data_IF_129709660039
#
_entry.id   IF_129709660039
#
_cell.length_a   1.000
_cell.length_b   1.000
_cell.length_c   1.000
_cell.angle_alpha   90.00
_cell.angle_beta   90.00
_cell.angle_gamma   90.00
#
_symmetry.space_group_name_H-M   'P 1'
#
loop_
_entity.id
_entity.type
_entity.pdbx_description
1 polymer ?
#
# COMPACT_ATOMS: atom_id res chain seq x y z
N UNK A 1 -68.94 -3.61 32.92
CA UNK A 1 -68.91 -3.58 31.42
C UNK A 1 -67.78 -2.91 30.82
N UNK A 2 -66.79 -3.28 30.12
CA UNK A 2 -66.30 -2.31 29.23
C UNK A 2 -64.49 -2.50 29.62
N UNK A 3 -63.60 -3.45 29.54
CA UNK A 3 -62.50 -3.12 29.44
C UNK A 3 -61.85 -2.40 28.27
N UNK A 4 -61.10 -1.66 28.52
CA UNK A 4 -59.74 -1.26 27.84
C UNK A 4 -58.33 -1.24 28.40
N UNK A 5 -57.92 -2.94 28.32
CA UNK A 5 -56.30 -2.46 28.22
C UNK A 5 -55.94 -1.82 26.99
N UNK A 6 -54.73 -1.13 27.47
CA UNK A 6 -53.71 -0.24 26.42
C UNK A 6 -52.24 -0.40 26.79
N UNK A 7 -52.35 -2.03 25.87
CA UNK A 7 -50.48 -2.28 26.08
C UNK A 7 -49.91 -1.07 25.64
N UNK A 8 -48.71 -0.54 26.22
CA UNK A 8 -47.90 0.23 25.71
C UNK A 8 -47.02 -0.42 25.86
N UNK A 9 -46.25 -1.45 24.28
CA UNK A 9 -44.92 -1.62 24.01
C UNK A 9 -44.65 -0.59 23.62
N UNK A 10 -43.28 -0.84 24.59
CA UNK A 10 -41.81 0.39 25.04
C UNK A 10 -41.14 0.04 23.38
N UNK A 11 -40.91 0.84 22.52
CA UNK A 11 -39.50 0.42 21.41
C UNK A 11 -38.27 0.43 22.33
N UNK A 12 -37.89 -1.45 22.29
CA UNK A 12 -36.64 -0.96 22.40
C UNK A 12 -35.81 -0.25 21.13
N UNK A 13 -35.31 0.83 21.84
CA UNK A 13 -34.21 1.78 20.32
C UNK A 13 -32.84 0.87 20.66
N UNK A 14 -32.78 -0.09 19.62
CA UNK A 14 -31.28 -0.62 19.86
C UNK A 14 -30.40 0.12 19.15
N UNK A 15 -29.99 0.82 19.72
CA UNK A 15 -28.42 2.00 19.48
C UNK A 15 -27.51 0.90 18.91
N UNK A 16 -27.49 0.36 17.48
CA UNK A 16 -26.21 -0.39 16.91
C UNK A 16 -25.18 0.95 17.04
N UNK A 17 -24.31 0.76 17.68
CA UNK A 17 -22.81 0.97 17.16
C UNK A 17 -22.01 0.86 16.16
N UNK A 18 -22.49 1.90 15.12
CA UNK A 18 -21.91 2.61 14.05
C UNK A 18 -20.78 3.22 14.25
N UNK A 19 -19.91 2.55 15.10
CA UNK A 19 -18.49 2.76 15.24
C UNK A 19 -17.89 2.91 13.78
N UNK A 20 -18.11 4.16 13.12
CA UNK A 20 -17.05 4.37 12.12
C UNK A 20 -15.80 4.33 12.49
N UNK A 21 -14.69 3.46 11.81
CA UNK A 21 -13.12 3.47 12.15
C UNK A 21 -13.27 4.26 11.83
N UNK A 22 -12.12 5.36 12.17
CA UNK A 22 -11.61 6.22 11.96
C UNK A 22 -10.46 6.43 10.71
N UNK A 23 -10.47 7.17 10.12
CA UNK A 23 -9.22 6.81 8.80
C UNK A 23 -8.25 6.85 9.22
N UNK A 24 -7.75 7.17 10.72
CA UNK A 24 -6.19 7.06 11.10
C UNK A 24 -6.15 5.76 11.66
N UNK A 25 -6.81 4.57 11.69
CA UNK A 25 -6.60 3.25 12.28
C UNK A 25 -6.56 2.56 10.97
N UNK A 26 -6.55 3.13 10.21
CA UNK A 26 -5.94 2.21 8.63
C UNK A 26 -4.28 1.96 8.90
N UNK A 27 -3.77 0.86 8.38
CA UNK A 27 -2.38 0.64 8.02
C UNK A 27 -2.23 1.32 7.02
N UNK A 28 -0.62 2.45 7.25
CA UNK A 28 -0.27 3.55 5.76
C UNK A 28 1.31 2.82 5.55
N UNK A 29 1.61 2.95 4.44
CA UNK A 29 2.70 3.05 3.29
C UNK A 29 3.14 1.46 3.94
N UNK A 30 4.31 0.85 4.32
CA UNK A 30 4.78 -0.97 4.26
C UNK A 30 3.78 -1.28 5.35
N UNK A 31 3.23 -0.84 6.31
CA UNK A 31 2.72 -2.26 7.37
C UNK A 31 1.16 -2.30 6.62
N UNK A 32 0.66 -1.68 5.11
CA UNK A 32 0.12 -2.26 4.53
C UNK A 32 0.24 -3.74 4.23
N UNK A 33 1.09 -3.90 4.13
CA UNK A 33 1.40 -5.21 3.31
C UNK A 33 2.63 -5.62 4.46
N UNK A 34 2.21 -5.85 5.70
CA UNK A 34 3.29 -6.71 6.12
C UNK A 34 2.55 -8.05 6.51
N UNK A 35 1.06 -8.23 6.34
CA UNK A 35 1.36 -9.65 5.97
C UNK A 35 1.14 -10.10 4.43
N UNK A 36 1.25 -9.07 3.31
CA UNK A 36 1.60 -9.77 2.42
C UNK A 36 2.94 -10.36 2.08
N UNK A 37 2.69 -11.75 1.32
CA UNK A 37 3.95 -12.57 0.71
C UNK A 37 5.05 -12.23 0.22
N UNK A 38 4.70 -11.46 -0.94
CA UNK A 38 5.05 -10.28 -1.82
C UNK A 38 5.92 -9.40 -1.39
N UNK A 39 5.78 -9.12 0.02
CA UNK A 39 6.49 -8.07 0.65
C UNK A 39 8.32 -8.92 1.11
N UNK A 40 9.16 -8.21 0.88
CA UNK A 40 10.50 -8.75 1.17
C UNK A 40 10.98 -7.78 2.03
N UNK A 41 12.80 -7.88 2.35
CA UNK A 41 13.42 -7.12 2.97
C UNK A 41 13.58 -5.75 2.64
N UNK A 42 14.51 -5.02 4.08
CA UNK A 42 14.54 -3.30 3.33
C UNK A 42 15.33 -3.45 2.89
N UNK A 43 15.73 -2.90 1.62
CA UNK A 43 16.98 -2.70 1.02
C UNK A 43 18.05 -1.07 1.45
N UNK A 44 18.64 -0.69 1.34
CA UNK A 44 19.32 0.47 1.32
C UNK A 44 19.21 1.50 -0.63
N UNK A 45 18.70 0.43 -1.63
CA UNK A 45 19.03 1.40 -2.62
C UNK A 45 18.39 0.53 -3.82
N UNK A 46 17.82 1.18 -4.85
CA UNK A 46 18.22 0.87 -6.07
C UNK A 46 18.94 1.75 -7.32
N UNK A 47 19.19 1.20 -7.99
CA UNK A 47 20.07 1.55 -9.15
C UNK A 47 19.56 1.63 -10.41
N UNK A 48 19.00 2.60 -11.06
CA UNK A 48 18.34 1.88 -12.38
C UNK A 48 19.74 2.56 -13.24
N UNK A 49 19.84 1.84 -14.54
CA UNK A 49 20.96 2.15 -15.82
C UNK A 49 20.39 3.79 -16.58
N UNK A 50 19.00 4.16 -16.84
CA UNK A 50 18.80 5.48 -17.05
C UNK A 50 17.70 6.10 -15.76
N UNK A 51 16.35 5.50 -16.36
CA UNK A 51 15.12 5.76 -15.59
C UNK A 51 14.63 4.59 -15.19
N UNK A 52 13.56 4.39 -14.34
CA UNK A 52 12.32 3.73 -13.91
C UNK A 52 11.86 2.66 -14.79
N UNK A 53 11.78 1.91 -15.54
CA UNK A 53 12.18 1.13 -16.42
C UNK A 53 9.87 0.92 -16.31
N UNK A 54 9.15 0.95 -15.10
CA UNK A 54 7.88 1.09 -15.34
C UNK A 54 7.82 1.01 -13.55
N UNK A 55 6.24 1.20 -12.96
CA UNK A 55 5.90 1.38 -12.01
C UNK A 55 4.79 0.80 -11.98
N UNK A 56 3.81 0.48 -10.71
CA UNK A 56 2.58 0.07 -10.97
C UNK A 56 2.29 0.28 -9.38
N UNK A 57 0.90 -0.36 -9.38
CA UNK A 57 0.06 -0.69 -7.31
C UNK A 57 0.67 0.05 -6.35
N UNK A 58 0.23 1.66 -7.34
CA UNK A 58 -0.06 2.89 -6.41
C UNK A 58 -0.66 2.91 -5.79
N UNK A 59 -0.50 3.81 -4.52
CA UNK A 59 -1.43 4.67 -3.69
C UNK A 59 -0.97 5.71 -3.48
N UNK A 60 -1.55 6.32 -2.31
CA UNK A 60 -0.67 7.46 -1.81
C UNK A 60 0.49 7.69 -1.14
N UNK A 61 0.87 6.47 -0.62
CA UNK A 61 2.25 6.60 -0.02
C UNK A 61 3.15 5.07 -0.65
N UNK A 62 2.87 4.38 -1.22
CA UNK A 62 3.64 3.54 -1.59
C UNK A 62 3.46 3.39 -3.01
N UNK A 63 4.36 2.67 -4.25
CA UNK A 63 4.37 2.40 -5.75
C UNK A 63 5.25 1.29 -5.92
N UNK A 64 4.82 0.15 -6.49
CA UNK A 64 6.25 -0.80 -6.84
C UNK A 64 6.73 -0.69 -8.17
N UNK A 65 7.75 -0.63 -8.15
CA UNK A 65 8.93 -0.11 -9.12
C UNK A 65 9.36 -1.42 -9.81
N UNK A 66 10.15 -1.38 -10.63
CA UNK A 66 10.90 -2.16 -11.82
C UNK A 66 12.27 -1.68 -11.92
N UNK A 67 13.26 -2.58 -11.83
CA UNK A 67 14.10 -2.46 -12.35
C UNK A 67 14.95 -3.49 -12.88
N UNK A 68 14.78 -3.73 -14.45
CA UNK A 68 15.59 -5.04 -15.20
C UNK A 68 14.03 -6.35 -15.07
N UNK A 69 14.11 -7.28 -14.16
CA UNK A 69 13.77 -8.07 -13.88
C UNK A 69 13.17 -8.08 -12.08
N UNK A 70 13.25 -7.31 -11.64
CA UNK A 70 13.61 -6.78 -9.68
C UNK A 70 12.53 -6.42 -9.93
N UNK A 71 11.54 -6.20 -8.50
CA UNK A 71 11.09 -5.50 -8.23
C UNK A 71 10.92 -5.03 -6.67
N UNK A 72 10.40 -4.02 -6.57
CA UNK A 72 10.62 -3.02 -5.01
C UNK A 72 9.66 -2.39 -4.96
N UNK A 73 9.13 -2.48 -3.31
CA UNK A 73 7.98 -1.07 -2.61
C UNK A 73 9.19 -0.61 -2.52
N UNK A 74 8.22 1.18 -2.77
CA UNK A 74 8.92 2.35 -2.47
C UNK A 74 7.88 2.97 -1.65
N UNK A 75 8.06 3.16 -0.30
CA UNK A 75 7.23 3.99 0.49
C UNK A 75 7.77 5.53 0.53
N UNK A 76 6.85 6.24 0.87
CA UNK A 76 7.29 7.61 0.66
C UNK A 76 6.44 8.40 1.66
N UNK A 77 7.14 9.87 2.31
CA UNK A 77 6.86 9.77 3.39
C UNK A 77 5.62 10.76 3.54
N UNK A 78 4.89 10.08 4.36
CA UNK A 78 3.59 10.90 4.44
C UNK A 78 2.76 10.48 3.15
N UNK A 79 1.43 11.22 2.99
CA UNK A 79 0.59 11.24 1.54
C UNK A 79 0.94 12.07 0.25
N UNK A 80 1.61 11.23 -0.81
CA UNK A 80 2.26 12.12 -2.17
C UNK A 80 1.10 11.94 -2.66
N UNK A 81 -0.02 13.21 -3.13
CA UNK A 81 -0.89 13.48 -3.92
C UNK A 81 -1.42 13.06 -5.38
N UNK A 82 -0.28 13.39 -5.85
CA UNK A 82 -0.41 12.63 -7.50
C UNK A 82 0.10 11.42 -7.24
N UNK A 83 0.26 10.47 -6.22
CA UNK A 83 1.09 9.41 -6.48
C UNK A 83 -0.13 8.22 -6.90
N UNK A 84 -0.96 8.31 -5.86
CA UNK A 84 -2.07 7.14 -6.62
C UNK A 84 -2.81 6.99 -7.93
N UNK A 85 -2.79 8.15 -8.11
CA UNK A 85 -3.26 8.42 -9.66
C UNK A 85 -1.94 9.20 -10.96
N UNK A 86 -0.42 8.13 -10.34
CA UNK A 86 0.57 8.49 -11.01
C UNK A 86 0.64 7.96 -12.44
N UNK A 87 0.25 9.12 -13.26
CA UNK A 87 1.05 8.95 -15.28
C UNK A 87 2.46 9.04 -15.47
N UNK A 88 3.24 9.42 -14.12
CA UNK A 88 4.38 9.56 -14.75
C UNK A 88 5.44 9.42 -13.47
N UNK A 89 6.76 8.77 -13.23
CA UNK A 89 7.55 8.88 -11.85
C UNK A 89 8.84 9.09 -12.36
N UNK A 90 9.47 9.63 -12.12
CA UNK A 90 11.21 10.16 -12.18
C UNK A 90 11.57 9.87 -10.92
N UNK A 91 12.88 10.22 -10.45
CA UNK A 91 13.89 10.05 -9.34
C UNK A 91 14.48 11.48 -9.45
N UNK A 92 14.74 11.86 -8.19
CA UNK A 92 15.26 13.02 -7.85
C UNK A 92 16.57 12.11 -6.93
N UNK A 93 17.38 11.88 -7.28
CA UNK A 93 18.41 11.40 -6.07
C UNK A 93 20.13 11.99 -6.77
N UNK A 94 21.33 11.58 -5.45
CA UNK A 94 22.40 12.37 -6.27
C UNK A 94 22.86 10.74 -6.98
N UNK A 95 22.90 11.06 -8.21
CA UNK A 95 23.45 9.67 -9.34
C UNK A 95 21.94 8.80 -9.60
N UNK A 96 22.87 7.56 -10.09
CA UNK A 96 21.93 6.67 -10.87
C UNK A 96 21.06 5.89 -9.72
N UNK A 97 21.68 5.73 -8.44
CA UNK A 97 20.77 5.05 -7.71
C UNK A 97 19.84 5.97 -6.40
N UNK A 98 18.15 5.54 -6.13
CA UNK A 98 17.70 6.17 -5.52
C UNK A 98 17.64 5.10 -3.79
N UNK A 99 17.68 6.43 -3.13
CA UNK A 99 18.08 5.67 -1.55
C UNK A 99 16.84 6.45 -0.53
N UNK A 100 16.51 5.70 0.57
CA UNK A 100 16.11 6.64 1.50
C UNK A 100 16.30 7.93 1.61
N UNK A 101 15.43 8.89 1.73
CA UNK A 101 15.34 10.43 1.79
C UNK A 101 16.07 11.24 0.40
N UNK A 102 16.14 10.40 -0.64
CA UNK A 102 15.68 10.76 -2.13
C UNK A 102 14.67 11.04 -2.23
N UNK A 103 14.14 11.68 -3.04
CA UNK A 103 12.61 11.92 -3.57
C UNK A 103 12.03 11.05 -4.84
N UNK A 104 11.16 10.96 -5.09
CA UNK A 104 10.32 10.51 -6.52
C UNK A 104 9.67 12.33 -6.71
N UNK A 105 10.18 12.14 -8.29
CA UNK A 105 9.22 13.09 -8.84
C UNK A 105 8.14 12.54 -9.42
N UNK A 106 6.99 12.79 -9.18
CA UNK A 106 5.35 12.00 -9.50
C UNK A 106 4.86 13.27 -10.31
N UNK A 107 4.11 12.58 -11.01
CA UNK A 107 2.76 13.56 -12.07
C UNK A 107 2.12 12.94 -12.44
N UNK A 108 0.44 12.89 -12.19
CA UNK A 108 -0.79 12.34 -12.40
C UNK A 108 -1.15 13.27 -13.70
N UNK A 109 0.15 13.61 -14.89
CA UNK A 109 -0.75 13.44 -16.06
C UNK A 109 0.66 13.63 -16.89
N UNK A 110 0.31 13.04 -17.95
CA UNK A 110 1.31 12.85 -19.28
C UNK A 110 1.81 13.80 -20.14
N UNK A 111 1.66 15.30 -20.09
CA UNK A 111 2.08 16.31 -20.75
C UNK A 111 2.70 17.19 -19.73
N UNK A 112 3.32 17.59 -19.60
CA UNK A 112 4.03 19.22 -18.83
C UNK A 112 3.25 20.63 -19.01
N UNK A 113 2.24 20.82 -20.34
CA UNK A 113 1.35 21.38 -20.37
C UNK A 113 -0.18 21.22 -19.77
N UNK A 114 -0.37 19.98 -19.25
CA UNK A 114 -1.51 19.32 -18.51
C UNK A 114 -1.72 19.67 -17.64
N UNK A 115 -0.59 20.39 -16.59
CA UNK A 115 -0.64 20.58 -14.99
C UNK A 115 -2.23 21.01 -15.23
N UNK A 116 -3.21 20.15 -14.44
CA UNK A 116 -4.47 20.43 -14.14
C UNK A 116 -4.83 21.48 -12.78
N UNK A 117 -3.76 21.21 -12.28
CA UNK A 117 -3.40 21.87 -10.78
C UNK A 117 -2.30 22.45 -10.27
N UNK A 118 -2.04 23.09 -9.33
CA UNK A 118 -0.48 22.95 -8.38
C UNK A 118 0.12 21.68 -8.18
N UNK A 119 -0.96 20.99 -7.73
CA UNK A 119 -0.43 19.63 -6.75
C UNK A 119 -0.41 18.46 -8.13
N UNK A 120 -0.58 18.63 -9.27
CA UNK A 120 -0.12 17.79 -10.24
C UNK A 120 1.31 17.18 -10.46
N UNK A 121 2.31 17.39 -9.89
CA UNK A 121 3.51 17.49 -10.10
C UNK A 121 3.87 17.70 -8.50
N UNK A 122 4.53 16.49 -7.83
CA UNK A 122 5.08 16.70 -6.32
C UNK A 122 6.59 16.41 -5.91
N UNK A 123 7.13 16.44 -5.30
CA UNK A 123 8.86 15.54 -5.00
C UNK A 123 8.17 14.78 -3.67
N UNK A 124 8.42 13.69 -3.79
CA UNK A 124 8.12 12.79 -3.18
C UNK A 124 9.15 12.30 -2.56
N UNK A 125 9.72 12.18 -0.90
CA UNK A 125 10.69 12.34 -0.22
C UNK A 125 10.45 10.67 0.23
N UNK A 126 11.40 9.65 -0.11
CA UNK A 126 11.63 8.34 0.22
C UNK A 126 11.68 7.77 1.33
N UNK A 127 10.41 7.03 1.96
CA UNK A 127 10.76 6.51 3.34
C UNK A 127 11.37 4.94 3.36
N UNK A 128 10.94 4.49 2.71
CA UNK A 128 11.68 3.35 2.80
C UNK A 128 11.88 2.65 1.60
N UNK A 129 12.40 1.26 1.04
CA UNK A 129 12.76 0.68 0.15
C UNK A 129 12.92 -0.65 0.24
N UNK A 130 11.69 -1.61 -0.18
CA UNK A 130 11.52 -3.20 0.32
C UNK A 130 11.74 -4.11 -1.03
N UNK A 131 12.24 -5.21 -1.42
CA UNK A 131 12.41 -5.99 -2.38
C UNK A 131 10.80 -6.72 -2.05
N UNK A 132 10.24 -6.73 -3.64
CA UNK A 132 8.79 -7.23 -3.93
C UNK A 132 9.02 -8.33 -4.95
N UNK A 133 8.14 -9.40 -4.60
CA UNK A 133 8.16 -10.47 -5.56
C UNK A 133 6.61 -10.47 -5.98
N UNK A 134 6.51 -9.78 -7.12
CA UNK A 134 5.31 -10.46 -7.63
C UNK A 134 4.54 -11.67 -7.85
N UNK A 135 5.03 -12.71 -7.79
CA UNK A 135 4.84 -14.44 -7.73
C UNK A 135 4.37 -15.18 -7.04
N UNK A 136 5.16 -14.37 -5.38
CA UNK A 136 4.75 -15.12 -3.90
C UNK A 136 3.55 -15.25 -4.33
N UNK A 137 2.99 -16.45 -3.06
CA UNK A 137 1.70 -17.05 -2.75
C UNK A 137 2.15 -17.43 -1.21
N UNK A 138 0.67 -16.42 -0.67
CA UNK A 138 0.95 -17.15 0.83
C UNK A 138 1.49 -18.87 0.85
N UNK A 139 2.22 -19.16 1.36
CA UNK A 139 2.27 -20.64 1.18
C UNK A 139 0.92 -21.19 2.43
N UNK A 140 0.24 -22.42 2.06
CA UNK A 140 -0.78 -22.82 3.09
C UNK A 140 0.14 -23.51 3.95
N UNK A 141 -0.56 -23.54 5.29
CA UNK A 141 0.42 -24.65 6.29
C UNK A 141 0.23 -25.75 6.08
N UNK A 142 1.46 -26.49 5.44
CA UNK A 142 1.41 -27.21 5.52
C UNK A 142 1.10 -28.97 6.63
N UNK A 143 0.09 -29.21 6.34
CA UNK A 143 -0.14 -30.22 7.52
C UNK A 143 0.69 -30.90 7.34
N UNK A 144 1.67 -31.07 8.70
CA UNK A 144 2.70 -32.26 8.68
C UNK A 144 2.16 -33.79 9.20
N UNK A 145 1.80 -34.50 8.21
CA UNK A 145 1.32 -35.67 8.27
C UNK A 145 2.13 -36.48 9.13
N UNK A 146 1.66 -36.82 10.35
CA UNK A 146 2.84 -37.66 11.37
C UNK A 146 2.56 -39.13 10.90
N UNK A 147 2.96 -39.52 10.00
CA UNK A 147 3.36 -41.14 9.61
C UNK A 147 3.61 -41.73 10.56
N UNK A 148 3.20 -42.27 11.64
CA UNK A 148 3.31 -43.04 12.79
C UNK A 148 3.91 -44.65 12.48
N UNK A 149 5.06 -44.86 12.18
CA UNK A 149 5.34 -45.97 11.84
C UNK A 149 4.56 -46.91 13.19
N UNK A 150 4.13 -47.59 12.82
CA UNK A 150 3.77 -49.24 13.06
C UNK A 150 4.14 -49.98 13.02
N UNK A 151 5.13 -50.55 13.17
CA UNK A 151 5.69 -51.53 13.41
C UNK A 151 5.35 -52.77 14.62
N UNK A 152 4.54 -53.81 14.31
CA UNK A 152 4.51 -54.72 15.27
C UNK A 152 3.88 -55.85 14.88
#
# INVERSE_FOLDING_TARGET
MRTLMLSLAAPVILAACATSETQEDRPRGVERYADDPRLGEEVSSICFASTIDGFGETTRDTVVVRDGRDHYLIEVFGACTPLDDAMRIGMDATGSCLRKHDALIVSDSISDFAETSPFSKQRCLVNGIYAWDPKAKAEEPEEESEEEDAES
#
